data_IF_016241021952
#
_entry.id   IF_016241021952
#
_cell.length_a   1.000
_cell.length_b   1.000
_cell.length_c   1.000
_cell.angle_alpha   90.00
_cell.angle_beta   90.00
_cell.angle_gamma   90.00
#
_symmetry.space_group_name_H-M   'P 1'
#
loop_
_entity.id
_entity.type
_entity.pdbx_description
1 polymer ?
#
# COMPACT_ATOMS: atom_id res chain seq x y z
N UNK A 1 -3.13 10.45 12.26
CA UNK A 1 -4.40 9.47 11.71
C UNK A 1 -4.01 8.60 10.96
N UNK A 2 -3.75 7.37 10.63
CA UNK A 2 -3.17 6.67 9.79
C UNK A 2 -3.76 6.70 8.48
N UNK A 3 -2.91 7.05 7.43
CA UNK A 3 -3.46 7.45 6.52
C UNK A 3 -4.11 6.16 5.26
N UNK A 4 -4.26 5.33 5.88
CA UNK A 4 -5.24 4.09 5.55
C UNK A 4 -5.02 2.53 6.60
N UNK A 5 -6.12 1.94 6.75
CA UNK A 5 -6.66 0.93 7.43
C UNK A 5 -6.55 -0.28 6.21
N UNK A 6 -5.36 -0.92 6.35
CA UNK A 6 -4.82 -2.24 4.83
C UNK A 6 -5.95 -3.39 5.68
N UNK A 7 -6.15 -4.34 4.90
CA UNK A 7 -6.93 -5.76 5.20
C UNK A 7 -6.58 -6.16 6.20
N UNK A 8 -7.27 -6.99 7.14
CA UNK A 8 -6.16 -7.86 8.26
C UNK A 8 -5.05 -8.59 7.75
N UNK A 9 -4.99 -9.34 6.72
CA UNK A 9 -4.18 -9.80 5.55
C UNK A 9 -3.24 -9.47 5.21
N UNK A 10 -3.30 -7.95 4.86
CA UNK A 10 -2.02 -7.33 5.24
C UNK A 10 -1.34 -6.08 6.06
N UNK A 11 -0.83 -6.93 6.85
CA UNK A 11 0.06 -5.68 7.77
C UNK A 11 1.29 -5.61 7.19
N UNK A 12 1.31 -3.99 6.78
CA UNK A 12 2.66 -3.45 6.66
C UNK A 12 3.65 -3.84 7.95
N UNK A 13 4.24 -4.29 8.00
CA UNK A 13 5.68 -3.84 8.69
C UNK A 13 6.13 -2.64 8.98
N UNK A 14 5.51 -2.18 9.68
CA UNK A 14 5.77 -0.68 9.92
C UNK A 14 6.92 -0.26 11.28
N UNK A 15 7.93 0.52 11.16
CA UNK A 15 8.88 0.84 11.70
C UNK A 15 8.46 1.87 12.95
N UNK A 16 8.81 1.74 14.26
CA UNK A 16 8.37 2.71 15.17
C UNK A 16 9.56 2.55 16.13
N UNK A 17 9.92 3.98 16.33
CA UNK A 17 11.19 4.00 17.30
C UNK A 17 10.76 5.54 18.10
N UNK A 18 11.08 6.33 19.43
CA UNK A 18 11.24 7.16 20.04
C UNK A 18 11.96 8.48 19.15
N UNK A 19 12.99 8.26 18.16
CA UNK A 19 13.51 8.94 17.64
C UNK A 19 12.91 9.28 16.33
N UNK A 20 11.70 8.51 15.70
CA UNK A 20 10.90 9.07 14.47
C UNK A 20 10.21 10.16 14.83
N UNK A 21 10.16 11.07 13.88
CA UNK A 21 8.73 12.48 14.09
C UNK A 21 7.13 11.52 13.89
N UNK A 22 6.50 12.03 14.62
CA UNK A 22 5.20 11.88 14.86
C UNK A 22 4.59 11.52 13.22
N UNK A 23 4.73 13.00 12.91
CA UNK A 23 4.04 13.94 11.79
C UNK A 23 4.65 13.70 10.18
N UNK A 24 4.46 13.85 9.20
CA UNK A 24 4.94 13.55 8.34
C UNK A 24 6.50 12.59 7.44
N UNK A 25 6.69 11.69 8.11
CA UNK A 25 7.12 10.69 8.24
C UNK A 25 6.49 9.30 8.44
N UNK A 26 6.86 8.23 7.53
CA UNK A 26 6.74 6.73 7.85
C UNK A 26 7.55 6.05 7.08
N UNK A 27 7.79 5.07 8.09
CA UNK A 27 8.87 4.24 7.49
C UNK A 27 7.75 2.37 7.89
N UNK A 28 7.90 2.03 6.38
CA UNK A 28 7.15 0.92 6.28
C UNK A 28 8.15 -0.63 5.22
N UNK A 29 7.54 -1.55 5.53
CA UNK A 29 7.96 -2.71 4.42
C UNK A 29 7.02 -2.59 3.23
N UNK A 30 7.65 -2.59 1.99
CA UNK A 30 6.22 -2.93 1.00
C UNK A 30 6.88 -4.35 0.35
N UNK A 31 5.88 -5.26 0.45
CA UNK A 31 6.23 -6.64 0.63
C UNK A 31 5.67 -7.23 -0.76
N UNK A 32 4.87 -6.25 -1.38
CA UNK A 32 4.67 -6.99 -3.12
C UNK A 32 5.91 -5.91 -3.88
N UNK A 33 5.88 -6.60 -4.70
CA UNK A 33 6.49 -6.56 -5.92
C UNK A 33 5.69 -4.43 -6.40
N UNK A 34 6.21 -3.80 -5.81
CA UNK A 34 5.44 -2.24 -6.05
C UNK A 34 7.07 -1.77 -7.80
N UNK A 35 6.19 -1.45 -8.47
CA UNK A 35 6.66 -1.50 -9.90
C UNK A 35 8.12 -2.29 -10.13
N UNK A 36 7.95 -3.31 -10.07
CA UNK A 36 8.80 -4.26 -10.33
C UNK A 36 9.99 -4.13 -9.78
N UNK A 37 9.91 -3.70 -8.50
CA UNK A 37 11.25 -3.60 -7.25
C UNK A 37 10.72 -5.14 -6.58
N UNK A 38 12.43 -5.37 -5.81
CA UNK A 38 12.27 -6.64 -4.70
C UNK A 38 11.41 -5.40 -3.54
N UNK A 39 10.90 -6.78 -2.74
CA UNK A 39 10.61 -6.44 -1.72
C UNK A 39 11.36 -5.35 -0.45
N UNK A 40 10.67 -4.42 -0.23
CA UNK A 40 12.18 -3.37 0.33
C UNK A 40 11.90 -2.39 1.55
N UNK A 41 11.98 -2.35 2.10
CA UNK A 41 12.03 -0.71 3.65
C UNK A 41 12.01 0.48 2.83
N UNK A 42 10.94 1.08 2.94
CA UNK A 42 10.48 2.36 2.28
C UNK A 42 10.46 3.23 3.58
N UNK A 43 10.70 4.79 3.31
CA UNK A 43 10.73 5.75 4.41
C UNK A 43 10.20 6.71 3.37
N UNK A 44 8.98 7.15 3.90
CA UNK A 44 7.80 8.29 3.00
C UNK A 44 7.98 9.62 4.02
N UNK A 45 8.34 10.84 3.28
CA UNK A 45 8.33 11.84 4.14
C UNK A 45 7.50 12.57 2.99
N UNK A 46 6.17 13.30 3.83
CA UNK A 46 5.17 13.96 2.97
C UNK A 46 4.75 15.28 3.86
N UNK A 47 4.29 16.13 3.11
CA UNK A 47 3.72 17.20 3.60
C UNK A 47 2.09 17.52 3.26
N UNK A 48 1.72 17.97 4.16
CA UNK A 48 0.04 17.52 4.20
C UNK A 48 -0.37 19.52 4.42
N UNK A 49 -1.48 19.58 3.66
CA UNK A 49 -2.07 21.18 3.39
C UNK A 49 -2.41 21.43 4.97
N UNK A 50 -1.81 22.86 5.31
CA UNK A 50 -2.83 23.20 6.68
C UNK A 50 -4.11 23.99 6.13
N UNK A 51 -4.79 24.69 7.24
CA UNK A 51 -5.42 25.73 7.03
C UNK A 51 -4.48 27.24 5.97
N UNK A 52 -3.67 27.66 6.89
CA UNK A 52 -2.90 28.66 6.24
C UNK A 52 -2.83 28.20 4.76
N UNK A 53 -2.36 26.93 4.32
CA UNK A 53 -1.80 26.19 2.96
C UNK A 53 -3.29 27.08 1.58
N UNK A 54 -4.30 26.43 2.38
CA UNK A 54 -5.80 27.01 1.58
C UNK A 54 -5.93 28.47 1.71
N UNK A 55 -6.02 28.98 2.32
CA UNK A 55 -5.70 30.59 2.46
C UNK A 55 -4.62 31.25 1.58
N UNK A 56 -3.78 30.51 1.12
CA UNK A 56 -2.70 30.99 0.59
C UNK A 56 -2.71 30.27 -1.20
N UNK A 57 -3.14 29.54 -1.50
CA UNK A 57 -3.27 28.48 -2.59
C UNK A 57 -4.46 27.92 -2.80
N UNK A 58 -5.54 28.71 -3.70
CA UNK A 58 -6.59 28.19 -4.09
C UNK A 58 -7.24 26.85 -5.15
N UNK A 59 -5.82 26.29 -5.22
CA UNK A 59 -6.04 24.59 -5.72
C UNK A 59 -6.28 23.83 -5.15
N UNK A 60 -5.77 23.72 -3.52
CA UNK A 60 -6.06 22.95 -2.60
C UNK A 60 -7.04 23.20 -1.72
N UNK A 61 -7.80 22.21 -1.54
CA UNK A 61 -9.44 21.78 -1.79
C UNK A 61 -9.62 21.68 0.44
N UNK A 62 -8.55 20.98 0.69
CA UNK A 62 -9.07 20.45 1.61
C UNK A 62 -7.59 20.26 2.70
N UNK A 63 -7.79 20.29 4.24
CA UNK A 63 -6.76 20.31 5.24
C UNK A 63 -6.55 19.26 5.36
N UNK A 64 -5.33 18.40 5.60
CA UNK A 64 -4.68 17.24 5.40
C UNK A 64 -4.77 16.51 3.71
N UNK A 65 -4.91 17.30 2.76
CA UNK A 65 -4.66 17.32 0.80
C UNK A 65 -2.90 17.36 0.91
N UNK A 66 -2.34 16.13 0.60
CA UNK A 66 -1.11 15.68 0.43
C UNK A 66 -0.75 17.05 -0.73
N UNK A 67 0.49 17.92 -0.13
CA UNK A 67 0.95 19.14 -0.98
C UNK A 67 2.57 18.21 -1.85
N UNK A 68 2.86 17.00 -1.18
CA UNK A 68 4.14 16.57 -1.70
C UNK A 68 4.29 15.23 -1.00
N UNK A 69 5.16 14.40 -1.45
CA UNK A 69 5.66 13.18 -0.82
C UNK A 69 7.09 12.76 -1.34
N UNK A 70 7.41 12.67 -0.69
CA UNK A 70 9.15 11.97 -1.50
C UNK A 70 8.84 10.65 -0.49
N UNK A 71 9.59 9.23 -1.28
CA UNK A 71 9.95 8.14 -1.12
C UNK A 71 10.99 8.10 -1.14
N UNK A 72 12.06 6.99 -0.48
CA UNK A 72 13.36 6.24 -0.43
C UNK A 72 13.48 4.96 0.26
N UNK A 73 14.21 4.05 -0.36
CA UNK A 73 14.34 3.17 -0.31
C UNK A 73 15.57 3.28 0.80
N UNK A 74 15.53 2.29 1.47
CA UNK A 74 16.03 2.37 3.19
C UNK A 74 16.90 1.02 3.92
N UNK A 75 17.53 0.87 4.50
CA UNK A 75 18.00 -0.37 5.11
C UNK A 75 18.16 -0.05 6.59
N UNK A 76 18.59 0.89 6.75
CA UNK A 76 18.48 1.49 8.70
C UNK A 76 17.62 2.42 8.87
N UNK A 77 16.72 2.71 9.66
CA UNK A 77 16.03 3.94 10.08
C UNK A 77 17.16 5.07 10.19
N UNK A 78 16.61 6.38 9.26
CA UNK A 78 17.50 7.22 9.62
C UNK A 78 17.87 7.73 10.80
N UNK A 79 16.54 7.56 11.80
CA UNK A 79 16.49 8.49 13.12
C UNK A 79 17.08 7.47 14.24
N UNK A 80 16.46 6.18 14.15
CA UNK A 80 17.31 5.32 15.19
C UNK A 80 18.56 4.64 15.30
N UNK A 81 18.96 4.27 13.53
CA UNK A 81 20.03 3.70 13.39
C UNK A 81 19.79 2.31 13.06
N UNK A 82 19.14 1.76 13.82
CA UNK A 82 18.41 0.58 13.58
C UNK A 82 18.86 -0.08 12.31
N UNK A 83 19.40 -1.14 12.15
CA UNK A 83 18.62 -1.77 11.07
C UNK A 83 17.73 -2.83 10.73
N UNK A 84 16.69 -2.64 9.18
CA UNK A 84 15.25 -2.87 9.49
C UNK A 84 15.56 -4.25 8.67
N UNK A 85 15.05 -5.29 9.52
CA UNK A 85 14.89 -6.72 8.79
C UNK A 85 14.19 -7.02 7.67
N UNK A 86 14.56 -7.66 6.60
CA UNK A 86 13.46 -8.61 5.53
C UNK A 86 12.14 -8.99 6.89
N UNK A 87 11.06 -8.65 6.86
CA UNK A 87 9.99 -10.11 7.53
C UNK A 87 9.97 -11.46 6.74
N UNK A 88 10.29 -12.32 7.83
CA UNK A 88 10.15 -13.71 7.31
C UNK A 88 8.35 -13.78 6.88
N UNK A 89 7.77 -13.78 6.21
CA UNK A 89 6.56 -14.26 5.53
C UNK A 89 6.57 -15.27 5.30
N UNK A 90 5.94 -16.19 5.83
CA UNK A 90 5.56 -17.74 5.38
C UNK A 90 4.80 -17.49 5.09
N UNK A 91 4.66 -18.18 3.23
CA UNK A 91 3.84 -18.28 2.30
C UNK A 91 2.20 -19.16 2.60
N UNK A 92 1.19 -18.89 3.59
CA UNK A 92 0.15 -18.97 3.69
C UNK A 92 -0.68 -19.18 2.26
N UNK A 93 -0.50 -19.88 1.31
CA UNK A 93 -1.34 -20.42 0.21
C UNK A 93 -2.58 -19.47 0.67
N UNK A 94 -2.36 -18.98 -0.39
CA UNK A 94 -4.56 -18.34 -0.76
C UNK A 94 -4.51 -19.61 -1.74
N UNK A 95 -5.37 -20.44 -1.22
CA UNK A 95 -6.50 -20.99 -1.31
C UNK A 95 -7.98 -20.19 -1.47
N UNK A 96 -7.94 -20.00 -3.18
CA UNK A 96 -8.90 -19.39 -3.71
C UNK A 96 -10.03 -20.06 -3.22
N UNK A 97 -10.65 -20.12 -2.79
CA UNK A 97 -12.16 -21.16 -2.87
C UNK A 97 -13.14 -20.43 -4.02
N UNK A 98 -13.30 -20.96 -5.14
CA UNK A 98 -13.79 -20.62 -5.95
C UNK A 98 -15.20 -21.43 -5.96
N UNK A 99 -16.04 -20.64 -5.44
CA UNK A 99 -17.29 -20.76 -5.21
C UNK A 99 -18.15 -21.22 -6.55
N UNK A 100 -18.02 -22.37 -7.22
CA UNK A 100 -18.92 -22.61 -7.74
C UNK A 100 -20.57 -22.21 -7.77
N UNK A 101 -20.67 -21.16 -7.98
CA UNK A 101 -22.01 -20.57 -7.84
C UNK A 101 -23.20 -21.14 -9.01
N UNK A 102 -23.29 -22.34 -9.06
CA UNK A 102 -24.59 -23.08 -9.97
C UNK A 102 -25.57 -22.08 -9.97
N UNK A 103 -26.02 -20.92 -10.90
CA UNK A 103 -27.20 -20.55 -11.20
C UNK A 103 -28.00 -21.12 -12.48
N UNK A 104 -28.91 -22.02 -11.66
CA UNK A 104 -30.22 -22.42 -12.69
C UNK A 104 -30.78 -21.86 -14.12
N UNK A 105 -30.90 -22.59 -15.05
CA UNK A 105 -31.96 -22.77 -15.60
C UNK A 105 -32.41 -21.97 -17.01
N UNK A 106 -32.05 -22.98 -18.00
CA UNK A 106 -33.05 -22.79 -19.21
C UNK A 106 -32.37 -22.04 -20.55
N UNK A 107 -32.41 -22.22 -21.85
CA UNK A 107 -33.26 -21.93 -23.13
C UNK A 107 -31.97 -20.73 -23.84
N UNK A 108 -31.20 -21.84 -24.35
CA UNK A 108 -31.01 -21.48 -26.46
C UNK A 108 -30.68 -19.73 -26.44
N UNK A 109 -29.49 -19.75 -27.08
CA UNK A 109 -29.42 -19.73 -28.76
C UNK A 109 -27.99 -19.18 -28.80
N UNK A 110 -27.15 -19.37 -29.83
CA UNK A 110 -26.44 -19.12 -30.83
C UNK A 110 -24.69 -19.88 -30.07
N UNK A 111 -24.24 -20.71 -31.90
CA UNK A 111 -23.17 -21.19 -31.60
C UNK A 111 -22.28 -20.08 -31.89
N UNK A 112 -20.72 -20.48 -31.63
CA UNK A 112 -19.47 -20.36 -32.49
C UNK A 112 -18.72 -21.06 -32.22
N UNK A 113 -18.52 -22.05 -32.86
CA UNK A 113 -17.46 -23.00 -32.75
C UNK A 113 -16.29 -22.11 -33.23
N UNK A 114 -15.07 -22.05 -32.85
CA UNK A 114 -13.58 -22.06 -33.71
C UNK A 114 -12.65 -23.02 -32.66
N UNK A 115 -11.97 -24.10 -33.56
CA UNK A 115 -11.44 -24.85 -32.87
C UNK A 115 -9.93 -23.84 -32.87
N UNK A 116 -8.67 -24.25 -32.33
CA UNK A 116 -7.46 -24.40 -32.71
C UNK A 116 -6.82 -25.43 -31.71
N UNK A 117 -5.94 -26.70 -32.10
CA UNK A 117 -4.99 -27.17 -31.95
C UNK A 117 -5.10 -27.94 -30.17
#
# INVERSE_FOLDING_TARGET
MPLYDPPKQWRPFYHRCGKLPADGIDVHYLGNEFLNRPPCWVMTISREATESDLEENHKLEEVGESIWMVAAEITHCPYCGEHLPVPDVEDHDLEVDLDETEHAGHDAFGAFSLLNM
#
